data_IF_873930063449
#
_entry.id   IF_873930063449
#
_cell.length_a   1.000
_cell.length_b   1.000
_cell.length_c   1.000
_cell.angle_alpha   90.00
_cell.angle_beta   90.00
_cell.angle_gamma   90.00
#
_symmetry.space_group_name_H-M   'P 1'
#
loop_
_entity.id
_entity.type
_entity.pdbx_description
1 polymer ?
#
# COMPACT_ATOMS: atom_id res chain seq x y z
N UNK A 1 -30.35 -53.36 16.71
CA UNK A 1 -31.01 -52.46 18.11
C UNK A 1 -31.32 -51.08 17.59
N UNK A 2 -32.35 -51.10 17.74
CA UNK A 2 -33.47 -49.64 17.72
C UNK A 2 -33.09 -48.89 18.93
N UNK A 3 -32.71 -47.56 18.72
CA UNK A 3 -33.85 -46.23 19.07
C UNK A 3 -32.32 -45.12 18.84
N UNK A 4 -33.45 -44.48 17.28
CA UNK A 4 -34.78 -43.94 17.58
C UNK A 4 -34.88 -42.29 18.15
N UNK A 5 -34.92 -41.31 17.62
CA UNK A 5 -35.48 -40.25 18.01
C UNK A 5 -34.86 -38.72 19.06
N UNK A 6 -34.13 -37.54 18.19
CA UNK A 6 -35.46 -36.53 17.94
C UNK A 6 -35.31 -36.21 16.91
N UNK A 7 -35.95 -35.17 16.04
CA UNK A 7 -36.12 -33.89 15.58
C UNK A 7 -36.46 -32.97 15.99
N UNK A 8 -36.10 -31.70 16.25
CA UNK A 8 -37.39 -30.58 16.42
C UNK A 8 -36.80 -29.29 15.60
N UNK A 9 -37.30 -28.98 14.87
CA UNK A 9 -37.47 -27.58 13.80
C UNK A 9 -37.62 -26.57 14.36
N UNK A 10 -37.80 -25.41 13.33
CA UNK A 10 -38.70 -24.02 13.85
C UNK A 10 -37.54 -23.15 14.61
N UNK A 11 -37.54 -21.76 13.65
CA UNK A 11 -37.89 -21.15 13.22
C UNK A 11 -36.90 -20.25 12.45
N UNK A 12 -37.02 -19.97 11.08
CA UNK A 12 -38.18 -19.48 10.24
C UNK A 12 -38.04 -17.64 10.50
N UNK A 13 -36.64 -17.06 10.05
CA UNK A 13 -36.97 -15.88 10.74
C UNK A 13 -36.36 -15.30 8.77
N UNK A 14 -37.34 -14.93 7.98
CA UNK A 14 -37.42 -14.01 6.45
C UNK A 14 -37.20 -12.32 7.33
N UNK A 15 -36.30 -11.80 7.47
CA UNK A 15 -36.30 -10.32 7.26
C UNK A 15 -35.50 -9.95 6.17
N UNK A 16 -36.90 -9.14 5.30
CA UNK A 16 -36.32 -8.71 3.58
C UNK A 16 -36.52 -7.00 4.71
N UNK A 17 -35.79 -6.76 4.44
CA UNK A 17 -35.80 -5.31 4.41
C UNK A 17 -35.23 -4.63 3.49
N UNK A 18 -36.54 -4.30 2.40
CA UNK A 18 -36.26 -3.56 1.62
C UNK A 18 -36.29 -1.44 1.85
N UNK A 19 -35.25 -1.07 1.67
CA UNK A 19 -35.39 0.51 2.21
C UNK A 19 -34.68 1.28 0.49
N UNK A 20 -35.89 1.87 -0.20
CA UNK A 20 -35.97 2.52 -1.15
C UNK A 20 -35.48 3.71 -1.26
N UNK A 21 -34.66 3.92 -2.62
CA UNK A 21 -34.13 5.41 -2.83
C UNK A 21 -33.93 6.77 -2.51
N UNK A 22 -32.62 7.57 -2.16
CA UNK A 22 -32.13 8.60 -2.83
C UNK A 22 -30.97 8.76 -3.03
N UNK A 23 -30.36 9.23 -3.95
CA UNK A 23 -30.48 10.19 -4.74
C UNK A 23 -29.35 11.26 -4.54
N UNK A 24 -28.13 10.81 -4.66
CA UNK A 24 -27.91 12.18 -4.80
C UNK A 24 -26.64 12.17 -6.18
N UNK A 25 -27.27 13.38 -6.79
CA UNK A 25 -27.29 14.23 -7.96
C UNK A 25 -25.61 14.25 -8.28
N UNK A 26 -24.92 13.83 -9.16
CA UNK A 26 -23.60 14.04 -9.30
C UNK A 26 -23.87 15.47 -10.18
N UNK A 27 -22.88 16.84 -9.53
CA UNK A 27 -23.55 17.71 -9.85
C UNK A 27 -21.79 17.52 -10.41
N UNK A 28 -21.65 17.99 -12.30
CA UNK A 28 -20.92 18.19 -13.03
C UNK A 28 -20.17 19.67 -12.34
N UNK A 29 -19.07 19.44 -11.64
CA UNK A 29 -18.79 21.73 -12.03
C UNK A 29 -18.06 21.86 -13.26
N UNK A 30 -18.43 22.54 -14.20
CA UNK A 30 -17.97 22.55 -15.27
C UNK A 30 -16.60 23.24 -15.29
N UNK A 31 -15.64 22.88 -16.28
CA UNK A 31 -14.39 23.16 -16.46
C UNK A 31 -14.77 24.87 -17.14
N UNK A 32 -14.16 25.88 -16.16
CA UNK A 32 -14.06 27.01 -17.42
C UNK A 32 -12.61 27.34 -17.19
N UNK A 33 -11.99 27.10 -18.56
CA UNK A 33 -10.37 28.28 -18.55
C UNK A 33 -10.73 29.57 -18.51
N UNK A 34 -10.13 30.26 -17.85
CA UNK A 34 -10.31 31.65 -17.87
C UNK A 34 -9.14 31.97 -19.67
N UNK A 35 -9.68 32.48 -20.28
CA UNK A 35 -8.83 33.03 -21.62
C UNK A 35 -7.82 33.99 -20.89
N UNK A 36 -6.59 33.53 -21.12
CA UNK A 36 -5.08 34.38 -21.17
C UNK A 36 -5.01 35.25 -22.58
N UNK A 37 -4.76 36.59 -22.67
CA UNK A 37 -4.96 36.91 -24.38
C UNK A 37 -3.13 36.81 -24.36
N UNK A 38 -3.04 37.00 -25.70
CA UNK A 38 -2.03 36.81 -26.68
C UNK A 38 -1.13 38.08 -26.88
N UNK A 39 -0.11 38.64 -26.03
CA UNK A 39 0.58 39.84 -26.25
C UNK A 39 1.94 39.45 -25.61
N UNK A 40 3.32 39.73 -26.44
CA UNK A 40 3.76 40.32 -27.41
C UNK A 40 5.27 39.73 -27.89
N UNK A 41 5.42 40.01 -29.04
CA UNK A 41 6.17 40.01 -29.99
C UNK A 41 7.79 41.11 -29.29
N UNK A 42 9.00 40.39 -28.54
CA UNK A 42 9.95 40.99 -29.16
C UNK A 42 11.38 39.84 -29.24
N UNK A 43 11.40 40.23 -30.64
CA UNK A 43 13.08 39.55 -31.00
C UNK A 43 13.25 41.20 -31.18
N UNK A 44 15.01 41.33 -32.14
CA UNK A 44 15.63 40.38 -32.04
C UNK A 44 17.85 41.04 -31.08
N UNK A 45 18.60 40.43 -31.37
CA UNK A 45 19.94 40.76 -31.33
C UNK A 45 20.89 40.19 -30.06
N UNK A 46 22.11 39.93 -29.92
CA UNK A 46 23.01 39.88 -31.28
C UNK A 46 24.24 38.46 -31.71
N UNK A 47 24.30 38.08 -32.62
CA UNK A 47 25.31 37.37 -32.77
C UNK A 47 26.98 37.64 -32.28
N UNK A 48 26.97 36.20 -31.66
CA UNK A 48 28.52 36.39 -31.26
C UNK A 48 29.31 34.97 -31.78
N UNK A 49 29.51 34.65 -32.81
CA UNK A 49 30.92 33.30 -33.22
C UNK A 49 32.27 34.03 -32.71
N UNK A 50 33.23 33.42 -31.83
CA UNK A 50 34.11 32.68 -33.21
C UNK A 50 34.95 31.52 -32.87
N UNK A 51 35.06 30.46 -33.49
CA UNK A 51 36.19 29.85 -33.64
C UNK A 51 36.71 28.53 -32.41
N UNK A 52 36.64 27.72 -33.41
CA UNK A 52 37.76 26.36 -32.29
C UNK A 52 39.08 26.31 -31.38
N UNK A 53 39.35 25.54 -30.51
CA UNK A 53 40.42 24.45 -30.50
C UNK A 53 40.00 23.36 -30.30
N UNK A 54 40.45 22.42 -30.64
CA UNK A 54 40.84 21.10 -30.81
C UNK A 54 41.86 20.69 -29.43
N UNK A 55 40.99 20.32 -28.40
CA UNK A 55 41.72 19.42 -26.82
C UNK A 55 41.28 18.25 -26.50
N UNK A 56 41.85 17.15 -27.53
CA UNK A 56 41.57 15.38 -27.17
C UNK A 56 42.44 15.36 -25.63
N UNK A 57 41.82 15.55 -24.48
CA UNK A 57 41.75 15.18 -23.24
C UNK A 57 41.60 13.73 -22.91
N UNK A 58 42.30 12.71 -22.64
CA UNK A 58 42.10 11.16 -23.11
C UNK A 58 41.12 11.83 -21.79
N UNK A 59 40.00 10.50 -21.02
CA UNK A 59 39.50 10.34 -20.07
C UNK A 59 40.42 9.22 -18.68
N UNK A 60 40.57 9.82 -18.25
CA UNK A 60 41.70 9.42 -17.10
C UNK A 60 40.25 8.28 -16.27
N UNK A 61 40.83 7.46 -16.55
CA UNK A 61 39.72 6.04 -15.75
C UNK A 61 39.87 6.58 -14.41
N UNK A 62 39.01 7.14 -13.96
CA UNK A 62 38.88 7.12 -12.76
C UNK A 62 38.83 5.87 -11.95
N UNK A 63 39.28 5.13 -11.31
CA UNK A 63 38.84 4.07 -10.76
C UNK A 63 37.94 3.74 -9.81
N UNK A 64 37.54 2.56 -9.72
CA UNK A 64 36.40 2.52 -8.98
C UNK A 64 36.38 2.85 -7.53
N UNK A 65 36.48 3.70 -7.19
CA UNK A 65 36.31 3.82 -5.43
C UNK A 65 35.50 2.82 -4.89
N UNK A 66 36.26 2.17 -4.25
CA UNK A 66 35.22 0.82 -3.39
C UNK A 66 33.91 1.91 -3.28
N UNK A 67 32.48 1.50 -3.36
CA UNK A 67 31.41 1.80 -2.36
C UNK A 67 31.85 1.55 -1.02
N UNK A 68 32.44 1.93 -0.02
CA UNK A 68 32.11 1.88 1.22
C UNK A 68 30.95 1.36 1.34
N UNK A 69 30.10 0.23 1.15
CA UNK A 69 29.15 -0.27 1.64
C UNK A 69 29.09 0.13 3.57
N UNK A 70 29.29 1.16 3.62
CA UNK A 70 28.66 1.67 5.36
C UNK A 70 27.82 0.83 5.26
N UNK A 71 27.56 -0.62 5.64
CA UNK A 71 26.61 -1.44 6.69
C UNK A 71 26.77 -1.42 7.79
N UNK A 72 25.94 0.19 8.32
CA UNK A 72 25.68 -0.09 9.70
C UNK A 72 25.09 -1.52 10.26
N UNK A 73 26.05 -2.31 11.19
CA UNK A 73 25.46 -3.67 11.69
C UNK A 73 24.47 -3.89 11.73
N UNK A 74 23.64 -2.78 12.21
CA UNK A 74 22.24 -2.50 13.17
C UNK A 74 20.76 -2.28 12.27
N UNK A 75 21.20 -1.77 10.99
CA UNK A 75 19.72 -1.75 10.05
C UNK A 75 19.32 -3.25 9.77
N UNK A 76 17.81 -3.07 10.21
CA UNK A 76 17.40 -4.33 9.73
C UNK A 76 17.44 -4.35 8.30
N UNK A 77 17.88 -5.56 7.83
CA UNK A 77 17.57 -6.26 6.71
C UNK A 77 15.55 -6.04 5.87
N UNK A 78 15.83 -6.20 4.79
CA UNK A 78 14.55 -6.55 4.65
C UNK A 78 13.83 -8.08 4.68
N UNK A 79 14.74 -9.35 4.80
CA UNK A 79 13.74 -10.36 5.45
C UNK A 79 13.53 -10.40 6.70
N UNK A 80 14.39 -9.33 7.62
CA UNK A 80 13.83 -9.13 9.10
C UNK A 80 12.25 -8.25 8.75
N UNK A 81 12.01 -7.51 7.92
CA UNK A 81 11.05 -6.94 8.10
C UNK A 81 10.01 -7.55 7.09
N UNK A 82 10.21 -8.38 6.58
CA UNK A 82 9.01 -9.93 6.18
C UNK A 82 8.85 -10.63 6.70
N UNK A 83 9.76 -10.29 8.09
CA UNK A 83 9.14 -11.49 9.34
C UNK A 83 7.89 -11.48 10.12
N UNK A 84 6.95 -12.02 10.39
CA UNK A 84 5.97 -12.00 11.48
C UNK A 84 6.48 -11.40 12.58
N UNK A 85 7.53 -12.68 13.07
CA UNK A 85 7.95 -12.97 14.02
C UNK A 85 8.93 -11.72 15.02
N UNK A 86 9.69 -10.54 13.52
CA UNK A 86 10.06 -9.46 14.08
C UNK A 86 9.46 -8.14 14.46
N UNK A 87 8.21 -8.28 14.10
CA UNK A 87 7.42 -7.47 15.00
C UNK A 87 6.64 -8.38 15.84
N UNK A 88 7.14 -9.30 16.99
CA UNK A 88 5.98 -10.44 17.72
C UNK A 88 5.67 -9.92 19.30
N UNK A 89 7.07 -8.98 18.98
CA UNK A 89 7.34 -7.90 20.91
C UNK A 89 7.26 -6.91 20.51
N UNK A 90 6.65 -6.26 19.33
CA UNK A 90 6.23 -4.70 19.09
C UNK A 90 4.72 -4.74 19.20
N UNK A 91 3.60 -5.48 19.02
CA UNK A 91 2.41 -5.50 19.01
C UNK A 91 1.54 -4.71 19.92
N UNK A 92 1.23 -3.36 19.53
CA UNK A 92 0.70 -2.26 20.51
C UNK A 92 -1.17 -2.95 21.03
N UNK A 93 -1.43 -3.30 19.11
CA UNK A 93 -3.14 -3.73 19.67
C UNK A 93 -3.08 -4.90 18.46
N UNK A 94 -3.88 -5.49 19.56
CA UNK A 94 -4.87 -7.03 18.71
C UNK A 94 -5.92 -6.76 18.83
N UNK A 95 -6.54 -7.02 17.25
CA UNK A 95 -7.79 -6.67 17.16
C UNK A 95 -8.68 -8.22 16.15
N UNK A 96 -9.89 -7.92 16.26
CA UNK A 96 -10.88 -9.13 15.38
C UNK A 96 -10.97 -8.25 14.56
N UNK A 97 -11.90 -8.50 13.66
CA UNK A 97 -12.37 -7.97 12.27
C UNK A 97 -13.81 -7.84 12.39
N UNK A 98 -14.17 -7.45 12.86
CA UNK A 98 -16.08 -7.56 13.36
C UNK A 98 -16.80 -6.91 11.63
N UNK A 99 -17.91 -7.77 11.52
CA UNK A 99 -18.49 -7.34 10.47
C UNK A 99 -17.34 -7.45 8.72
N UNK A 100 -16.25 -7.93 9.61
CA UNK A 100 -15.75 -8.17 8.19
C UNK A 100 -14.64 -7.23 7.78
N UNK A 101 -14.75 -5.72 8.38
CA UNK A 101 -14.41 -4.14 7.83
C UNK A 101 -13.54 -3.42 9.22
N UNK A 102 -12.52 -3.49 8.85
CA UNK A 102 -11.34 -2.60 9.99
C UNK A 102 -10.90 -1.68 9.13
N UNK A 103 -11.20 -0.69 10.17
CA UNK A 103 -10.08 0.83 9.38
C UNK A 103 -8.89 0.83 10.10
N UNK A 104 -8.09 0.94 9.85
CA UNK A 104 -6.34 1.13 10.77
C UNK A 104 -6.23 3.00 10.40
N UNK A 105 -6.53 3.71 11.22
CA UNK A 105 -6.35 5.25 11.30
C UNK A 105 -5.27 6.14 12.33
N UNK A 106 -4.61 5.04 13.08
CA UNK A 106 -3.74 5.35 14.28
C UNK A 106 -2.13 5.40 13.40
N UNK A 107 -1.65 6.05 13.83
CA UNK A 107 0.01 5.96 12.85
C UNK A 107 0.80 5.56 14.12
N UNK A 108 2.03 5.05 13.65
CA UNK A 108 3.38 4.38 14.49
C UNK A 108 2.68 3.26 15.23
N UNK A 109 1.68 2.52 14.96
CA UNK A 109 1.19 1.40 15.53
C UNK A 109 1.93 -0.02 15.00
N UNK A 110 1.77 -0.90 15.90
CA UNK A 110 1.86 -2.46 15.27
C UNK A 110 0.65 -3.62 15.62
N UNK A 111 -0.26 -3.37 14.46
CA UNK A 111 -1.67 -4.18 14.79
C UNK A 111 -1.28 -5.46 14.27
N UNK A 112 -1.94 -6.65 15.02
CA UNK A 112 -2.31 -7.84 14.71
C UNK A 112 -4.06 -8.21 14.49
N UNK A 113 -4.63 -8.14 13.68
CA UNK A 113 -5.88 -9.13 13.12
C UNK A 113 -5.83 -10.33 13.15
N UNK A 114 -6.62 -11.11 14.40
CA UNK A 114 -6.63 -12.31 15.00
C UNK A 114 -7.55 -13.50 14.14
N UNK A 115 -8.82 -12.34 13.24
CA UNK A 115 -9.60 -13.18 12.56
C UNK A 115 -9.27 -12.86 10.92
N UNK A 116 -10.06 -13.51 10.29
CA UNK A 116 -10.16 -13.30 8.89
C UNK A 116 -10.67 -12.03 8.71
N UNK A 117 -10.32 -11.57 7.50
CA UNK A 117 -11.05 -10.31 7.49
C UNK A 117 -10.96 -9.93 5.84
N UNK A 118 -12.29 -9.13 5.21
CA UNK A 118 -12.90 -8.77 4.12
C UNK A 118 -12.23 -7.97 3.74
N UNK A 119 -11.84 -7.06 4.38
CA UNK A 119 -11.57 -5.21 3.89
C UNK A 119 -10.74 -4.79 4.91
N UNK A 120 -9.28 -4.62 4.88
CA UNK A 120 -8.56 -4.00 5.84
C UNK A 120 -8.21 -2.11 5.00
N UNK A 121 -8.59 -1.00 5.58
CA UNK A 121 -8.40 0.27 4.99
C UNK A 121 -7.60 0.64 6.11
N UNK A 122 -6.19 1.16 5.50
CA UNK A 122 -5.44 1.85 6.11
C UNK A 122 -5.22 3.03 5.46
N UNK A 123 -5.30 4.38 6.57
CA UNK A 123 -5.26 5.85 6.16
C UNK A 123 -4.53 6.18 7.34
N UNK A 124 -3.65 5.81 7.98
CA UNK A 124 -2.69 6.35 8.60
C UNK A 124 -0.97 6.20 8.08
N UNK A 125 -0.51 6.91 8.52
CA UNK A 125 1.27 6.48 8.32
C UNK A 125 2.11 5.55 8.99
N UNK A 126 3.05 4.92 8.67
CA UNK A 126 3.70 4.24 9.48
C UNK A 126 2.97 2.86 10.51
N UNK A 127 1.61 2.27 9.65
CA UNK A 127 1.26 1.67 10.57
C UNK A 127 2.21 -0.15 9.61
N UNK A 128 2.31 -0.57 11.26
CA UNK A 128 2.55 -2.00 10.67
C UNK A 128 0.97 -2.95 10.81
N UNK A 129 1.23 -3.77 9.55
CA UNK A 129 -0.40 -5.26 9.77
C UNK A 129 0.28 -6.05 9.98
N UNK A 130 0.04 -7.20 11.06
CA UNK A 130 0.18 -8.85 10.91
C UNK A 130 -1.17 -8.89 10.80
N UNK A 131 -1.36 -9.63 10.02
CA UNK A 131 -2.86 -10.16 9.45
C UNK A 131 -2.75 -12.13 9.34
N UNK A 132 -3.65 -12.90 9.27
CA UNK A 132 -3.35 -14.22 8.44
C UNK A 132 -4.52 -14.28 7.26
N UNK A 133 -5.59 -13.75 7.08
CA UNK A 133 -6.18 -13.54 5.92
C UNK A 133 -6.76 -12.30 5.70
N UNK A 134 -6.46 -11.61 4.73
CA UNK A 134 -7.47 -10.08 3.87
C UNK A 134 -7.78 -10.17 2.50
N UNK A 135 -9.16 -10.54 2.60
CA UNK A 135 -9.31 -10.55 0.95
C UNK A 135 -9.67 -9.25 0.15
N UNK A 136 -9.41 -8.19 0.84
CA UNK A 136 -9.31 -6.43 0.16
C UNK A 136 -7.91 -5.34 1.83
N UNK A 137 -7.02 -5.66 1.14
CA UNK A 137 -6.61 -4.26 1.52
C UNK A 137 -6.31 -3.25 0.74
N UNK A 138 -6.73 -1.86 1.29
CA UNK A 138 -6.61 -0.50 1.01
C UNK A 138 -5.75 -0.01 1.77
N UNK A 139 -4.60 0.56 1.02
CA UNK A 139 -3.70 1.68 1.30
C UNK A 139 -3.99 2.90 0.68
N UNK A 140 -4.76 3.54 1.33
CA UNK A 140 -4.99 5.12 1.36
C UNK A 140 -3.53 5.97 0.48
N UNK A 141 -3.32 6.81 -0.24
CA UNK A 141 -2.91 7.87 -0.62
C UNK A 141 -2.15 8.46 0.58
N UNK A 142 -2.50 8.75 2.06
CA UNK A 142 -1.74 9.27 3.17
C UNK A 142 -1.29 8.28 4.22
N UNK A 143 -1.62 7.05 3.82
CA UNK A 143 -0.74 5.77 4.63
C UNK A 143 0.26 5.51 3.87
N UNK A 144 1.17 6.56 3.96
CA UNK A 144 2.91 6.53 3.94
C UNK A 144 3.67 5.51 4.75
N UNK A 145 4.80 4.58 4.39
CA UNK A 145 5.59 4.54 5.14
C UNK A 145 4.81 3.05 5.81
N UNK A 146 4.26 2.35 5.55
CA UNK A 146 3.46 1.37 6.36
C UNK A 146 4.22 -0.43 5.87
N UNK A 147 4.01 -1.12 6.65
CA UNK A 147 4.37 -2.71 6.52
C UNK A 147 3.41 -3.71 6.98
N UNK A 148 2.91 -4.39 5.78
CA UNK A 148 2.06 -4.93 5.87
C UNK A 148 2.05 -6.94 5.28
N UNK A 149 2.01 -7.34 6.68
CA UNK A 149 3.20 -8.66 6.40
C UNK A 149 1.97 -9.60 6.72
N UNK A 150 1.06 -10.68 5.78
CA UNK A 150 -0.65 -10.82 5.60
C UNK A 150 -0.14 -12.53 5.13
N UNK A 151 -0.35 -13.50 5.83
CA UNK A 151 -0.29 -14.93 5.14
C UNK A 151 -1.43 -15.40 3.70
N UNK A 152 -2.48 -14.54 3.85
CA UNK A 152 -3.07 -14.93 2.63
C UNK A 152 -3.87 -13.72 2.56
N UNK A 153 -3.60 -13.21 0.99
CA UNK A 153 -3.67 -11.86 0.37
C UNK A 153 -4.97 -12.07 -0.63
N UNK A 154 -6.22 -11.77 -1.17
CA UNK A 154 -7.02 -11.42 -2.20
C UNK A 154 -6.86 -10.50 -3.06
N UNK A 155 -6.35 -9.26 -2.88
CA UNK A 155 -6.22 -8.13 -3.99
C UNK A 155 -5.90 -7.03 -2.84
N UNK A 156 -5.02 -6.10 -3.20
CA UNK A 156 -3.78 -5.14 -3.07
C UNK A 156 -4.41 -3.93 -3.81
N UNK A 157 -4.73 -2.76 -3.47
CA UNK A 157 -4.93 -1.65 -3.77
C UNK A 157 -3.70 -0.33 -2.64
N UNK A 158 -2.92 -0.03 -3.11
CA UNK A 158 -1.96 0.57 -2.72
C UNK A 158 -1.55 1.78 -3.40
N UNK A 159 -1.94 3.05 -3.05
CA UNK A 159 -1.89 4.12 -3.76
C UNK A 159 -0.89 5.35 -2.81
N UNK A 160 -0.85 4.74 -1.91
CA UNK A 160 0.42 5.60 -0.98
C UNK A 160 1.80 5.49 -1.09
N UNK A 161 2.72 6.03 -0.66
CA UNK A 161 4.43 5.64 -1.16
C UNK A 161 4.73 4.95 0.02
N UNK A 162 6.07 4.46 -0.42
CA UNK A 162 7.00 3.81 0.58
C UNK A 162 6.06 2.58 1.24
N UNK A 163 5.36 2.03 0.68
CA UNK A 163 4.77 0.99 1.45
C UNK A 163 5.11 -0.31 1.26
N UNK A 164 5.32 -1.44 2.30
CA UNK A 164 6.15 -2.74 2.42
C UNK A 164 4.84 -3.80 2.48
N UNK A 165 4.34 -4.14 1.40
CA UNK A 165 3.19 -5.50 1.68
C UNK A 165 4.40 -7.12 1.30
N UNK A 166 4.14 -8.00 2.15
CA UNK A 166 4.37 -9.20 1.92
C UNK A 166 3.61 -10.23 2.09
N UNK A 167 3.22 -11.66 1.32
CA UNK A 167 2.42 -12.56 1.81
C UNK A 167 3.04 -14.18 1.73
N UNK A 168 2.49 -15.00 2.28
CA UNK A 168 2.87 -16.49 2.25
C UNK A 168 2.74 -16.97 1.42
N UNK A 169 0.84 -16.94 0.92
CA UNK A 169 0.36 -17.82 0.12
C UNK A 169 -0.56 -16.79 -0.44
N UNK A 170 -1.27 -17.45 -1.57
CA UNK A 170 -2.08 -16.76 -2.70
C UNK A 170 -1.49 -16.56 -4.10
N UNK A 171 -2.42 -15.89 -4.87
CA UNK A 171 -1.70 -14.73 -5.92
C UNK A 171 -2.73 -13.44 -6.07
N UNK A 172 -2.43 -12.78 -5.52
CA UNK A 172 -3.39 -11.47 -5.15
C UNK A 172 -3.46 -10.48 -6.50
N UNK A 173 -4.82 -10.31 -6.53
CA UNK A 173 -4.72 -8.90 -7.78
C UNK A 173 -3.77 -7.43 -7.31
N UNK A 174 -2.68 -7.17 -7.79
CA UNK A 174 -2.16 -6.26 -7.84
C UNK A 174 -2.57 -4.55 -7.89
N UNK A 175 -3.10 -3.93 -7.43
CA UNK A 175 -3.25 -2.42 -8.18
C UNK A 175 -2.33 -1.54 -7.36
N UNK A 176 -0.93 -1.21 -7.62
CA UNK A 176 -0.12 -0.25 -6.85
C UNK A 176 -0.27 0.89 -7.98
N UNK A 177 -0.59 1.82 -7.85
CA UNK A 177 0.04 3.50 -7.71
C UNK A 177 1.00 4.12 -7.12
N UNK A 178 0.97 3.98 -5.94
CA UNK A 178 2.07 4.30 -4.61
C UNK A 178 3.53 4.20 -5.34
N UNK A 179 4.23 5.60 -5.46
CA UNK A 179 5.79 5.49 -5.12
C UNK A 179 6.61 4.28 -4.26
N UNK A 180 7.48 4.24 -5.10
CA UNK A 180 8.48 3.00 -4.22
C UNK A 180 8.08 2.07 -3.25
N UNK A 181 6.98 1.21 -3.54
CA UNK A 181 5.97 0.35 -3.14
C UNK A 181 7.05 -0.96 -3.07
N UNK A 182 7.21 -2.04 -2.27
CA UNK A 182 7.45 -3.36 -2.49
C UNK A 182 6.60 -4.11 -2.48
N UNK A 183 6.03 -4.77 -3.08
CA UNK A 183 4.70 -5.64 -3.03
C UNK A 183 5.12 -7.21 -3.85
N UNK A 184 5.15 -7.69 -2.87
CA UNK A 184 5.70 -9.03 -3.70
C UNK A 184 5.24 -10.70 -2.41
N UNK A 185 5.66 -11.36 -2.89
CA UNK A 185 5.41 -12.60 -1.94
C UNK A 185 6.59 -12.72 -1.01
N UNK A 186 6.45 -12.92 0.33
CA UNK A 186 6.74 -12.92 1.78
C UNK A 186 8.36 -14.13 1.15
N UNK A 187 9.44 -13.54 1.33
CA UNK A 187 10.93 -13.85 1.23
C UNK A 187 11.31 -14.86 2.32
N UNK A 188 10.92 -15.04 3.43
CA UNK A 188 10.89 -15.74 4.13
C UNK A 188 9.12 -16.24 4.85
N UNK A 189 9.29 -18.11 4.75
CA UNK A 189 8.29 -18.75 5.08
C UNK A 189 8.47 -18.85 6.83
N UNK A 190 7.23 -18.64 7.26
CA UNK A 190 6.78 -18.80 8.62
C UNK A 190 5.14 -19.91 9.03
#
# INVERSE_FOLDING_TARGET
>A
MMRAGRARRWFGGLSAAVLVLSGCSVELVSVNPPDQPPADLQSPSASSTPTAAIGATTPAASAPSPASTYHKPDDPTEKDLAQRSYYADEIEVTTGCPGGKLTLDQSSRVTAITEDCHEVRVTAPFTTLLAEKIDTLIVEDTASLGHFIIREIGTARIDAPFNHVYWDRGKPQLKVSGFRCVVKPNPVPE
#
